data_IF_011613091629
#
_entry.id   IF_011613091629
#
_cell.length_a   1.000
_cell.length_b   1.000
_cell.length_c   1.000
_cell.angle_alpha   90.00
_cell.angle_beta   90.00
_cell.angle_gamma   90.00
#
_symmetry.space_group_name_H-M   'P 1'
#
loop_
_entity.id
_entity.type
_entity.pdbx_description
1 polymer ?
#
# COMPACT_ATOMS: atom_id res chain seq x y z
N UNK A 1 -19.41 12.79 4.28
CA UNK A 1 -19.60 11.13 4.46
C UNK A 1 -18.88 10.59 3.78
N UNK A 2 -18.16 9.85 4.61
CA UNK A 2 -17.36 8.97 4.36
C UNK A 2 -17.17 7.89 3.13
N UNK A 3 -16.03 8.25 2.13
CA UNK A 3 -15.58 7.46 0.62
C UNK A 3 -16.22 5.94 1.25
N UNK A 4 -16.68 5.33 0.33
CA UNK A 4 -17.25 3.67 0.71
C UNK A 4 -16.04 3.12 0.79
N UNK A 5 -15.25 3.52 -0.42
CA UNK A 5 -13.74 2.78 -0.14
C UNK A 5 -12.83 2.86 0.48
N UNK A 6 -12.74 4.29 1.30
CA UNK A 6 -11.87 4.06 2.70
C UNK A 6 -12.84 3.48 4.00
N UNK A 7 -14.34 3.30 3.61
CA UNK A 7 -14.79 2.32 4.94
C UNK A 7 -14.20 1.16 4.78
N UNK A 8 -14.50 0.68 3.45
CA UNK A 8 -14.47 -0.79 3.63
C UNK A 8 -12.64 -0.85 3.25
N UNK A 9 -11.84 0.19 3.30
CA UNK A 9 -10.31 -0.55 3.33
C UNK A 9 -10.07 -0.37 5.08
N UNK A 10 -10.54 0.49 5.98
CA UNK A 10 -10.26 0.72 6.95
C UNK A 10 -11.14 -0.45 7.95
N UNK A 11 -11.85 -0.92 7.57
CA UNK A 11 -12.65 -2.15 8.05
C UNK A 11 -12.17 -3.69 7.28
N UNK A 12 -11.64 -3.55 6.64
CA UNK A 12 -10.42 -4.65 5.97
C UNK A 12 -9.27 -4.92 7.11
N UNK A 13 -8.79 -3.74 7.43
CA UNK A 13 -7.60 -3.19 8.08
C UNK A 13 -8.17 -3.91 9.94
N UNK A 14 -9.74 -2.94 10.20
CA UNK A 14 -9.70 -3.52 11.78
C UNK A 14 -9.68 -5.38 11.72
N UNK A 15 -10.58 -5.78 10.85
CA UNK A 15 -10.91 -7.10 10.81
C UNK A 15 -9.31 -8.06 10.56
N UNK A 16 -8.07 -7.84 9.86
CA UNK A 16 -6.79 -8.11 9.98
C UNK A 16 -5.76 -7.79 11.68
N UNK A 17 -6.38 -6.38 12.14
CA UNK A 17 -5.70 -6.07 13.08
C UNK A 17 -5.38 -7.39 13.89
N UNK A 18 -6.23 -8.11 14.41
CA UNK A 18 -6.56 -9.42 15.05
C UNK A 18 -5.52 -10.25 15.15
N UNK A 19 -4.59 -10.49 14.12
CA UNK A 19 -3.76 -11.68 12.92
C UNK A 19 -2.52 -11.32 13.19
N UNK A 20 -1.73 -10.12 12.63
CA UNK A 20 -0.71 -9.80 13.07
C UNK A 20 -0.80 -8.03 13.71
N UNK A 21 0.75 -7.61 14.12
CA UNK A 21 0.89 -6.25 15.01
C UNK A 21 0.95 -5.56 13.93
N UNK A 22 2.02 -6.05 13.24
CA UNK A 22 2.95 -5.43 12.02
C UNK A 22 1.95 -4.78 11.04
N UNK A 23 0.47 -5.17 10.70
CA UNK A 23 -0.06 -4.98 9.65
C UNK A 23 -0.46 -5.60 8.16
N UNK A 24 -1.50 -5.31 7.76
CA UNK A 24 -1.75 -5.90 6.66
C UNK A 24 -1.16 -5.52 5.12
N UNK A 25 -0.03 -6.17 4.26
CA UNK A 25 0.00 -6.24 2.89
C UNK A 25 -0.91 -5.48 2.08
N UNK A 26 -0.55 -4.22 1.43
CA UNK A 26 -1.44 -3.64 0.80
C UNK A 26 -2.33 -4.32 -0.30
N UNK A 27 -1.23 -5.30 -1.11
CA UNK A 27 -2.12 -6.40 -1.76
C UNK A 27 -3.10 -7.10 -1.22
N UNK A 28 -3.37 -7.84 -0.40
CA UNK A 28 -3.88 -8.32 0.81
C UNK A 28 -5.31 -7.55 0.75
N UNK A 29 -5.17 -6.02 0.95
CA UNK A 29 -6.18 -5.38 1.11
C UNK A 29 -7.16 -5.09 -0.45
N UNK A 30 -6.24 -4.88 -1.26
CA UNK A 30 -7.25 -4.81 -2.62
C UNK A 30 -7.35 -6.30 -3.17
N UNK A 31 -6.97 -7.19 -2.85
CA UNK A 31 -7.47 -8.46 -3.27
C UNK A 31 -8.89 -8.95 -2.34
N UNK A 32 -9.22 -8.51 -1.12
CA UNK A 32 -10.66 -8.85 -0.21
C UNK A 32 -11.22 -7.64 -0.85
N UNK A 33 -10.72 -6.21 -1.40
CA UNK A 33 -11.81 -5.12 -1.70
C UNK A 33 -11.75 -5.96 -3.20
N UNK A 34 -11.68 -6.27 -4.09
CA UNK A 34 -11.91 -6.78 -5.83
C UNK A 34 -12.41 -8.15 -5.76
N UNK A 35 -12.56 -9.06 -4.65
CA UNK A 35 -13.45 -9.94 -4.29
C UNK A 35 -15.25 -9.14 -3.80
N UNK A 36 -14.97 -8.30 -3.24
CA UNK A 36 -16.09 -7.16 -2.93
C UNK A 36 -16.83 -6.43 -3.67
N UNK A 37 -16.28 -6.73 -5.20
CA UNK A 37 -16.52 -6.15 -6.14
C UNK A 37 -15.90 -4.55 -6.26
N UNK A 38 -15.14 -4.26 -5.80
CA UNK A 38 -14.40 -3.01 -6.31
C UNK A 38 -13.39 -3.00 -7.67
N UNK A 39 -12.87 -2.12 -8.08
CA UNK A 39 -11.99 -1.62 -8.70
C UNK A 39 -10.23 -1.94 -8.15
N UNK A 40 -9.60 -2.51 -8.14
CA UNK A 40 -8.09 -2.91 -7.64
C UNK A 40 -7.29 -0.75 -8.21
N UNK A 41 -7.54 -0.16 -9.30
CA UNK A 41 -7.21 0.78 -9.38
C UNK A 41 -7.93 2.28 -8.22
N UNK A 42 -8.98 2.16 -7.83
CA UNK A 42 -9.47 2.67 -6.89
C UNK A 42 -9.38 2.66 -5.97
N UNK A 43 -8.87 1.44 -5.23
CA UNK A 43 -8.84 0.87 -4.12
C UNK A 43 -7.19 1.55 -3.77
N UNK A 44 -6.42 1.16 -4.92
CA UNK A 44 -5.10 1.44 -4.76
C UNK A 44 -5.03 3.28 -4.26
N UNK A 45 -5.53 3.87 -5.28
CA UNK A 45 -5.87 5.84 -5.58
C UNK A 45 -6.34 5.82 -3.98
N UNK A 46 -7.39 5.13 -3.62
CA UNK A 46 -8.28 5.49 -2.41
C UNK A 46 -6.64 5.46 -1.05
N UNK A 47 -5.95 4.33 -1.27
CA UNK A 47 -5.19 3.92 -0.06
C UNK A 47 -3.87 4.91 -0.05
N UNK A 48 -3.61 5.38 -1.48
CA UNK A 48 -2.42 6.78 -1.59
C UNK A 48 -2.91 7.78 -0.99
N UNK A 49 -4.52 8.09 -1.12
CA UNK A 49 -5.09 9.35 -0.84
C UNK A 49 -5.48 9.08 0.89
N UNK A 50 -5.34 7.82 1.32
CA UNK A 50 -5.47 7.79 2.60
C UNK A 50 -4.21 8.22 3.46
N UNK A 51 -2.80 7.04 2.56
CA UNK A 51 -1.71 8.16 3.40
C UNK A 51 -1.13 9.22 3.51
N UNK A 52 -1.46 9.86 2.29
CA UNK A 52 -1.57 11.04 2.17
C UNK A 52 -2.12 12.33 3.03
N UNK A 53 -3.15 11.97 3.40
CA UNK A 53 -4.47 12.59 4.95
C UNK A 53 -3.68 12.07 5.72
N UNK A 54 -2.79 11.19 6.25
CA UNK A 54 -2.53 10.46 7.50
C UNK A 54 -3.59 9.68 8.22
N UNK A 55 -4.54 8.85 7.21
CA UNK A 55 -5.15 7.64 7.45
C UNK A 55 -4.80 7.07 7.47
N UNK A 56 -4.03 6.52 7.31
CA UNK A 56 -3.08 5.18 7.13
C UNK A 56 -1.56 5.34 6.93
N UNK A 57 -0.69 4.66 7.72
CA UNK A 57 0.91 4.47 7.85
C UNK A 57 1.42 3.22 7.26
N UNK A 58 2.71 3.23 6.75
CA UNK A 58 3.14 1.86 6.29
C UNK A 58 4.42 1.71 7.82
N UNK A 59 3.53 0.62 7.72
CA UNK A 59 4.58 -0.05 8.94
C UNK A 59 5.63 -0.68 8.92
N UNK A 60 5.97 -1.19 7.73
CA UNK A 60 6.59 -2.07 7.47
C UNK A 60 6.73 -2.55 5.43
N UNK A 61 7.29 -3.23 5.12
CA UNK A 61 6.55 -3.71 3.89
C UNK A 61 7.57 -5.53 3.50
N UNK A 62 7.16 -6.10 2.49
CA UNK A 62 7.12 -7.28 2.62
C UNK A 62 7.64 -7.81 1.08
N UNK A 63 8.63 -8.33 0.91
CA UNK A 63 9.09 -9.14 -0.52
C UNK A 63 8.45 -10.37 -0.92
N UNK A 64 7.93 -10.04 -1.59
CA UNK A 64 6.94 -11.03 -2.44
C UNK A 64 7.54 -11.34 -3.91
N UNK A 65 7.54 -12.90 -4.32
CA UNK A 65 7.57 -13.67 -5.81
C UNK A 65 6.51 -13.90 -6.53
N UNK A 66 6.34 -12.72 -7.66
CA UNK A 66 5.35 -12.50 -8.56
C UNK A 66 5.95 -13.14 -9.76
N UNK A 67 4.43 -14.29 -10.16
CA UNK A 67 4.98 -15.03 -11.58
C UNK A 67 5.02 -13.75 -12.60
N UNK A 68 5.04 -13.42 -13.60
CA UNK A 68 4.54 -12.60 -14.80
C UNK A 68 5.02 -13.12 -16.20
N UNK A 69 4.95 -12.68 -17.46
CA UNK A 69 4.98 -13.05 -18.36
C UNK A 69 6.04 -11.70 -18.72
N UNK A 70 6.95 -12.03 -19.05
CA UNK A 70 8.29 -10.92 -19.73
C UNK A 70 7.80 -10.19 -21.21
N UNK A 71 8.92 -9.70 -21.73
CA UNK A 71 8.30 -9.23 -22.86
C UNK A 71 8.48 -9.93 -24.25
N UNK A 72 8.85 -11.51 -24.45
CA UNK A 72 8.87 -12.38 -24.85
C UNK A 72 7.43 -13.49 -24.50
N UNK A 73 6.92 -13.07 -23.64
CA UNK A 73 6.01 -13.73 -23.31
C UNK A 73 6.73 -15.18 -22.09
N UNK A 74 7.26 -15.41 -21.91
CA UNK A 74 8.11 -16.56 -20.80
C UNK A 74 7.74 -15.60 -19.46
N UNK A 75 7.71 -17.06 -18.75
CA UNK A 75 7.14 -16.64 -17.74
C UNK A 75 8.61 -16.64 -16.57
N UNK A 76 8.42 -15.46 -15.88
CA UNK A 76 9.76 -15.11 -15.31
C UNK A 76 9.11 -14.88 -13.72
N UNK A 77 9.95 -15.20 -12.45
CA UNK A 77 9.96 -14.82 -11.33
C UNK A 77 10.55 -13.46 -10.98
N UNK A 78 10.09 -12.87 -10.54
CA UNK A 78 10.40 -11.47 -9.97
C UNK A 78 9.63 -11.29 -8.49
N UNK A 79 11.02 -10.12 -7.95
CA UNK A 79 10.74 -9.80 -6.34
C UNK A 79 9.80 -8.17 -6.67
N UNK A 80 8.62 -8.20 -6.15
CA UNK A 80 8.04 -7.43 -5.77
C UNK A 80 7.38 -7.32 -4.28
N UNK A 81 7.72 -5.31 -4.00
CA UNK A 81 8.20 -4.81 -2.58
C UNK A 81 6.72 -4.43 -2.46
N UNK A 82 5.89 -4.77 -1.21
CA UNK A 82 4.69 -3.83 -1.03
C UNK A 82 4.64 -3.10 0.55
N UNK A 83 3.88 -2.34 0.75
CA UNK A 83 3.96 -1.72 2.26
C UNK A 83 2.86 -2.72 2.90
N UNK A 84 3.42 -2.63 4.42
CA UNK A 84 2.40 -2.99 5.04
C UNK A 84 1.89 -1.75 5.79
N UNK A 85 0.66 -1.86 5.77
CA UNK A 85 -0.39 -0.92 5.96
C UNK A 85 -1.09 -1.16 7.74
N UNK A 86 -0.89 0.08 8.30
CA UNK A 86 -2.36 0.14 9.85
C UNK A 86 -2.93 1.34 9.83
N UNK A 87 -4.19 1.54 10.34
CA UNK A 87 -4.54 2.46 10.52
C UNK A 87 -3.21 3.04 11.59
N UNK A 88 -3.78 5.15 11.18
CA UNK A 88 -2.85 6.52 10.92
C UNK A 88 -2.43 5.78 13.03
N UNK A 89 -0.85 5.75 13.11
CA UNK A 89 -0.28 5.34 13.77
C UNK A 89 0.48 6.89 14.06
N UNK A 90 0.49 7.65 15.76
CA UNK A 90 1.44 8.89 15.30
C UNK A 90 2.93 8.97 15.61
N UNK A 91 3.14 8.07 16.67
CA UNK A 91 4.35 7.42 16.93
C UNK A 91 5.61 7.44 15.48
N UNK A 92 4.81 6.89 14.73
CA UNK A 92 5.21 6.50 12.71
C UNK A 92 4.74 7.56 11.91
N UNK A 93 4.56 8.61 12.28
CA UNK A 93 3.82 9.62 11.12
C UNK A 93 4.91 10.04 10.71
N UNK A 94 6.01 10.09 11.27
CA UNK A 94 7.65 10.48 10.36
C UNK A 94 7.53 9.99 9.01
N UNK A 95 7.61 8.52 9.27
CA UNK A 95 7.34 7.50 7.73
C UNK A 95 6.51 8.42 6.79
N UNK A 96 5.95 8.90 6.56
CA UNK A 96 5.48 9.83 5.80
C UNK A 96 5.75 11.21 4.99
N UNK A 97 6.99 11.67 6.06
CA UNK A 97 7.94 12.86 5.84
C UNK A 97 8.52 12.22 4.74
N UNK A 98 8.86 12.85 3.21
CA UNK A 98 9.51 12.95 2.32
C UNK A 98 10.11 13.68 2.35
N UNK A 99 11.34 14.57 3.02
CA UNK A 99 12.44 15.03 2.47
C UNK A 99 13.24 14.80 1.20
N UNK A 100 12.76 14.79 0.15
CA UNK A 100 13.69 15.02 -0.77
C UNK A 100 13.94 15.82 -1.31
N UNK A 101 15.91 16.07 -1.08
CA UNK A 101 16.20 17.41 -1.37
C UNK A 101 16.68 16.94 -3.18
N UNK A 102 16.31 17.78 -3.34
CA UNK A 102 16.28 17.82 -4.95
C UNK A 102 17.34 18.41 -5.22
N UNK A 103 18.73 19.20 -4.34
CA UNK A 103 19.43 19.72 -4.65
C UNK A 103 19.88 19.02 -5.96
N UNK A 104 20.27 18.03 -5.00
CA UNK A 104 21.63 17.05 -5.93
C UNK A 104 20.95 16.18 -7.47
N UNK A 105 19.63 16.20 -7.65
CA UNK A 105 19.60 15.59 -8.77
C UNK A 105 19.71 16.09 -10.26
N UNK A 106 19.73 17.74 -9.62
CA UNK A 106 20.22 18.65 -11.11
C UNK A 106 21.71 18.69 -11.30
N UNK A 107 22.66 18.16 -10.84
CA UNK A 107 23.68 18.12 -10.99
C UNK A 107 24.46 17.40 -11.91
N UNK A 108 24.17 16.90 -12.44
CA UNK A 108 24.52 15.38 -13.29
C UNK A 108 24.08 15.29 -14.81
N UNK A 109 24.57 16.65 -15.54
CA UNK A 109 24.24 16.23 -17.02
C UNK A 109 25.84 16.18 -17.31
#
# INVERSE_FOLDING_TARGET
MADPVQAAILATLDEAAGDDPRGSPMGVIVDALVRRGFRAEVVELAIWGMMARRQLTPSGFVCRFVRRRDAVGELVQVRSYEFLLVPWAADMDRQLELAVDLSEAAAGE
#
